data_IF_784684242890
#
_entry.id   IF_784684242890
#
_cell.length_a   1.000
_cell.length_b   1.000
_cell.length_c   1.000
_cell.angle_alpha   90.00
_cell.angle_beta   90.00
_cell.angle_gamma   90.00
#
_symmetry.space_group_name_H-M   'P 1'
#
loop_
_entity.id
_entity.type
_entity.pdbx_description
1 polymer ?
#
# COMPACT_ATOMS: atom_id res chain seq x y z
N UNK A 1 -16.90 21.91 4.42
CA UNK A 1 -16.51 20.90 2.76
C UNK A 1 -15.75 19.20 3.43
N UNK A 2 -16.79 18.44 2.69
CA UNK A 2 -16.66 16.93 2.83
C UNK A 2 -14.83 16.74 2.56
N UNK A 3 -14.45 15.38 3.23
CA UNK A 3 -13.03 14.78 2.98
C UNK A 3 -13.06 13.37 3.04
N UNK A 4 -12.69 12.93 2.01
CA UNK A 4 -13.24 11.22 2.12
C UNK A 4 -11.73 10.52 1.76
N UNK A 5 -11.55 9.62 2.68
CA UNK A 5 -10.21 9.09 2.57
C UNK A 5 -10.40 7.91 1.34
N UNK A 6 -9.34 7.80 0.45
CA UNK A 6 -9.41 6.67 -0.58
C UNK A 6 -7.93 5.85 -0.22
N UNK A 7 -8.71 4.52 0.09
CA UNK A 7 -7.62 3.58 0.39
C UNK A 7 -8.03 2.66 -0.53
N UNK A 8 -6.52 1.61 -0.71
CA UNK A 8 -6.83 0.19 -0.94
C UNK A 8 -5.72 -0.68 -0.76
N UNK A 9 -6.21 -1.95 -0.97
CA UNK A 9 -5.25 -3.14 -0.40
C UNK A 9 -4.12 -3.18 -1.37
N UNK A 10 -3.02 -3.57 -0.84
CA UNK A 10 -1.59 -3.84 -1.49
C UNK A 10 -0.53 -4.55 -1.15
N UNK A 11 0.31 -4.86 -1.45
CA UNK A 11 1.08 -6.25 -1.04
C UNK A 11 0.78 -7.70 -0.94
N UNK A 12 -0.23 -7.97 -1.60
CA UNK A 12 -1.01 -9.26 -1.74
C UNK A 12 -0.21 -10.37 -2.69
N UNK A 13 0.65 -9.66 -3.21
CA UNK A 13 1.57 -10.75 -4.15
C UNK A 13 1.96 -11.98 -3.06
N UNK A 14 2.23 -12.94 -3.59
CA UNK A 14 2.94 -14.16 -2.56
C UNK A 14 3.84 -15.23 -3.43
N UNK A 15 5.45 -15.48 -2.86
CA UNK A 15 6.18 -16.14 -4.08
C UNK A 15 6.38 -15.78 -5.43
N UNK A 16 6.14 -16.46 -6.16
CA UNK A 16 6.17 -16.26 -7.62
C UNK A 16 4.79 -15.38 -8.26
N UNK A 17 3.32 -15.38 -7.49
CA UNK A 17 2.44 -14.48 -7.95
C UNK A 17 2.67 -13.67 -8.01
N UNK A 18 2.45 -12.23 -8.81
CA UNK A 18 2.32 -11.17 -8.95
C UNK A 18 0.50 -10.73 -8.63
N UNK A 19 0.25 -9.94 -7.44
CA UNK A 19 -0.98 -9.43 -8.10
C UNK A 19 -0.97 -8.09 -7.24
N UNK A 20 -2.33 -7.38 -8.58
CA UNK A 20 -2.42 -6.00 -8.37
C UNK A 20 -1.57 -5.38 -9.26
N UNK A 21 -1.60 -3.84 -9.23
CA UNK A 21 -1.27 -3.29 -9.59
C UNK A 21 -0.79 -1.96 -8.56
N UNK A 22 0.06 -2.26 -7.92
CA UNK A 22 0.83 -1.21 -6.57
C UNK A 22 1.22 -0.44 -6.70
N UNK A 23 1.63 -0.34 -7.79
CA UNK A 23 2.77 0.96 -8.44
C UNK A 23 1.99 1.93 -9.00
N UNK A 24 0.72 1.69 -9.62
CA UNK A 24 0.06 2.77 -10.26
C UNK A 24 -1.28 3.36 -9.42
N UNK A 25 -1.86 2.50 -8.19
CA UNK A 25 -2.83 2.54 -7.25
C UNK A 25 -2.20 3.56 -6.06
N UNK A 26 -1.29 3.11 -5.77
CA UNK A 26 -0.18 4.36 -5.21
C UNK A 26 -0.34 5.51 -5.50
N UNK A 27 -0.64 6.48 -6.66
CA UNK A 27 -0.78 7.56 -7.36
C UNK A 27 -2.11 8.43 -6.78
N UNK A 28 -3.33 7.57 -6.48
CA UNK A 28 -4.35 7.77 -6.32
C UNK A 28 -5.04 8.03 -5.25
N UNK A 29 -4.54 6.79 -4.64
CA UNK A 29 -5.08 6.37 -2.98
C UNK A 29 -4.19 7.20 -1.82
N UNK A 30 -5.09 7.74 -0.51
CA UNK A 30 -4.29 8.51 0.31
C UNK A 30 -4.09 7.81 1.73
N UNK A 31 -4.65 6.03 1.68
CA UNK A 31 -4.11 5.32 2.48
C UNK A 31 -3.88 3.78 1.91
N UNK A 32 -2.76 3.01 2.90
CA UNK A 32 -2.24 2.31 1.95
C UNK A 32 -2.57 0.92 3.38
N UNK A 33 -3.87 -0.35 2.61
CA UNK A 33 -3.31 -1.43 3.61
C UNK A 33 -2.47 -2.87 2.98
N UNK A 34 -1.45 -2.91 3.70
CA UNK A 34 -0.51 -4.41 3.41
C UNK A 34 -0.58 -5.23 3.86
N UNK A 35 -0.95 -6.56 3.09
CA UNK A 35 -0.81 -7.55 4.00
C UNK A 35 0.16 -7.91 4.60
N UNK A 36 -0.28 -8.85 5.35
CA UNK A 36 0.87 -9.48 6.32
C UNK A 36 1.42 -10.54 6.58
N UNK A 37 1.01 -11.66 5.61
CA UNK A 37 1.82 -13.01 5.92
C UNK A 37 0.71 -13.69 5.78
N UNK A 38 -0.88 -13.70 6.01
CA UNK A 38 -1.69 -15.12 6.47
C UNK A 38 -2.28 -15.23 5.13
N UNK A 39 -3.55 -14.22 4.72
CA UNK A 39 -4.32 -14.39 3.56
C UNK A 39 -3.20 -14.10 1.90
N UNK A 40 -2.36 -13.26 2.21
CA UNK A 40 -1.42 -12.77 1.22
C UNK A 40 -0.60 -12.19 1.98
N UNK A 41 0.94 -11.88 0.86
CA UNK A 41 2.08 -11.00 1.05
C UNK A 41 2.63 -12.11 1.60
N UNK A 42 4.31 -11.65 1.45
CA UNK A 42 5.51 -12.63 1.69
C UNK A 42 6.24 -11.43 2.35
N UNK A 43 7.34 -11.89 3.10
CA UNK A 43 8.40 -10.59 3.80
C UNK A 43 8.94 -10.13 2.73
N UNK A 44 9.43 -10.72 1.11
CA UNK A 44 10.00 -9.43 0.37
C UNK A 44 8.75 -8.95 -0.72
N UNK A 45 7.92 -9.49 -0.97
CA UNK A 45 6.74 -8.66 -0.92
C UNK A 45 6.23 -7.00 -0.46
N UNK A 46 5.66 -7.44 0.92
CA UNK A 46 5.47 -6.32 2.07
C UNK A 46 6.68 -6.04 2.16
N UNK A 47 7.96 -5.54 2.06
CA UNK A 47 9.09 -4.75 2.06
C UNK A 47 9.33 -4.13 1.36
N UNK A 48 9.05 -4.93 -0.42
CA UNK A 48 8.32 -3.85 -1.46
C UNK A 48 7.49 -3.12 -1.82
N UNK A 49 6.43 -3.03 -1.02
CA UNK A 49 5.33 -2.58 -0.97
C UNK A 49 5.67 -1.31 0.20
N UNK A 50 6.47 -1.15 1.10
CA UNK A 50 6.08 -0.54 2.37
C UNK A 50 7.49 1.16 1.54
N UNK A 51 8.44 0.15 0.84
CA UNK A 51 9.10 0.50 -0.08
C UNK A 51 8.81 1.62 -0.82
N UNK A 52 7.85 0.77 -1.79
CA UNK A 52 7.53 1.48 -2.90
C UNK A 52 6.34 2.83 -2.63
N UNK A 53 5.83 2.43 -1.50
CA UNK A 53 5.05 3.88 -1.16
C UNK A 53 5.75 5.07 -0.22
N UNK A 54 6.55 4.56 0.63
CA UNK A 54 7.51 5.32 1.17
C UNK A 54 8.14 6.35 -0.11
N UNK A 55 8.84 5.61 -1.10
CA UNK A 55 8.90 6.44 -2.21
C UNK A 55 8.26 7.08 -3.15
N UNK A 56 7.19 6.98 -3.78
CA UNK A 56 6.16 7.32 -4.27
C UNK A 56 5.31 8.68 -3.54
N UNK A 57 5.15 8.78 -2.20
CA UNK A 57 4.28 9.62 -1.32
C UNK A 57 5.69 10.66 -1.13
N UNK A 58 6.73 10.48 -0.86
CA UNK A 58 7.70 11.22 -0.20
C UNK A 58 8.09 12.20 -1.78
N UNK A 59 8.18 11.81 -2.94
CA UNK A 59 8.46 12.70 -4.12
C UNK A 59 7.11 13.20 -4.18
N UNK A 60 5.59 13.01 -4.00
CA UNK A 60 4.40 13.66 -3.75
C UNK A 60 4.28 14.34 -2.90
N UNK A 61 4.96 15.87 -2.94
CA UNK A 61 4.44 16.34 -1.34
C UNK A 61 3.07 17.40 -1.61
N UNK A 62 2.31 17.00 -2.60
CA UNK A 62 1.03 16.89 -2.26
C UNK A 62 0.03 16.80 -1.35
N UNK A 63 0.43 15.44 -0.54
CA UNK A 63 0.27 15.11 0.69
C UNK A 63 0.67 15.50 1.90
N UNK A 64 0.57 16.49 2.86
CA UNK A 64 1.24 16.87 4.28
C UNK A 64 0.55 15.40 4.96
N UNK A 65 0.17 14.68 4.44
CA UNK A 65 0.23 13.56 5.10
C UNK A 65 1.46 12.31 5.45
N UNK A 66 1.89 12.03 5.94
CA UNK A 66 2.43 10.53 6.15
C UNK A 66 1.25 9.60 6.07
N UNK A 67 1.82 8.19 4.98
CA UNK A 67 0.56 7.38 4.52
C UNK A 67 0.70 6.79 5.76
N UNK A 68 -0.94 6.58 6.36
CA UNK A 68 -1.58 5.45 7.71
C UNK A 68 -1.26 4.40 6.94
N UNK A 69 -0.16 3.48 7.29
CA UNK A 69 -0.11 2.41 7.20
C UNK A 69 -0.88 1.72 8.14
N UNK A 70 -2.49 1.33 7.93
CA UNK A 70 -3.12 0.26 8.51
C UNK A 70 -2.75 -1.16 8.06
N UNK A 71 -2.10 -1.56 8.80
CA UNK A 71 -1.75 -3.70 8.87
C UNK A 71 -2.97 -3.83 9.06
N UNK A 72 -4.06 -3.54 7.95
CA UNK A 72 -4.88 -4.80 7.97
C UNK A 72 -4.47 -6.27 8.15
N UNK A 73 -4.99 -6.80 9.14
CA UNK A 73 -5.53 -8.12 8.81
C UNK A 73 -7.22 -8.63 8.15
N UNK A 74 -6.75 -7.89 7.22
CA UNK A 74 -8.08 -8.78 5.90
C UNK A 74 -8.38 -10.29 5.99
N UNK A 75 -8.98 -10.92 6.50
CA UNK A 75 -9.01 -12.65 6.14
C UNK A 75 -9.68 -11.96 5.11
#
# INVERSE_FOLDING_TARGET
>A
MYKVDLNSDLGESFGTYKIGLDEEVLKYISSANIACGFHAGDPSHMEKTVQLAKKKWSENRRTSRFPRFNRIWKT
#
